data_IF_436146035138
#
_entry.id   IF_436146035138
#
_cell.length_a   1.000
_cell.length_b   1.000
_cell.length_c   1.000
_cell.angle_alpha   90.00
_cell.angle_beta   90.00
_cell.angle_gamma   90.00
#
_symmetry.space_group_name_H-M   'P 1'
#
loop_
_entity.id
_entity.type
_entity.pdbx_description
1 polymer ?
#
# COMPACT_ATOMS: atom_id res chain seq x y z
N UNK A 1 31.67 -2.31 51.39
CA UNK A 1 31.61 -2.36 49.29
C UNK A 1 30.60 -3.80 49.34
N UNK A 2 29.84 -2.81 48.13
CA UNK A 2 28.86 -3.53 47.60
C UNK A 2 27.95 -2.96 47.19
N UNK A 3 27.26 -2.00 45.82
CA UNK A 3 26.73 -0.92 45.71
C UNK A 3 25.54 -1.69 45.18
N UNK A 4 24.42 -1.03 43.86
CA UNK A 4 22.76 -1.04 44.16
C UNK A 4 22.57 -2.19 43.04
N UNK A 5 21.26 -2.71 44.01
CA UNK A 5 20.83 -3.48 42.92
C UNK A 5 20.13 -2.61 42.06
N UNK A 6 20.57 -3.05 40.35
CA UNK A 6 19.88 -2.68 39.53
C UNK A 6 18.53 -3.22 38.80
N UNK A 7 18.41 -2.45 38.18
CA UNK A 7 16.81 -2.28 37.42
C UNK A 7 17.04 -3.29 36.13
N UNK A 8 16.28 -3.16 36.10
CA UNK A 8 15.63 -4.05 34.45
C UNK A 8 14.81 -5.73 34.32
N UNK A 9 13.28 -5.94 34.53
CA UNK A 9 12.80 -5.99 33.26
C UNK A 9 11.38 -4.86 32.07
N UNK A 10 11.74 -4.76 31.94
CA UNK A 10 10.32 -3.82 31.06
C UNK A 10 10.83 -5.01 29.81
N UNK A 11 9.85 -5.99 29.58
CA UNK A 11 9.48 -7.51 29.42
C UNK A 11 8.81 -6.70 28.13
N UNK A 12 9.33 -5.74 26.90
CA UNK A 12 9.10 -5.76 25.63
C UNK A 12 7.43 -6.28 25.34
N UNK A 13 6.70 -5.50 24.46
CA UNK A 13 5.88 -5.83 23.72
C UNK A 13 5.54 -6.68 22.40
N UNK A 14 5.07 -7.37 23.12
CA UNK A 14 5.21 -8.58 21.86
C UNK A 14 4.33 -8.84 20.51
N UNK A 15 4.31 -7.21 20.09
CA UNK A 15 3.29 -7.43 18.74
C UNK A 15 3.36 -8.55 18.14
N UNK A 16 2.44 -9.47 18.38
CA UNK A 16 2.01 -10.74 17.35
C UNK A 16 2.08 -10.01 15.68
N UNK A 17 3.28 -10.38 15.31
CA UNK A 17 3.74 -10.51 14.06
C UNK A 17 2.62 -11.46 13.19
N UNK A 18 1.42 -10.22 12.54
CA UNK A 18 0.25 -10.75 11.98
C UNK A 18 0.26 -11.96 10.93
N UNK A 19 -0.64 -12.68 10.51
CA UNK A 19 -0.24 -13.81 9.72
C UNK A 19 -0.51 -13.59 8.40
N UNK A 20 0.52 -14.60 7.34
CA UNK A 20 0.87 -13.71 6.11
C UNK A 20 -0.32 -14.26 5.25
N UNK A 21 -2.12 -14.43 5.79
CA UNK A 21 -2.97 -14.31 5.55
C UNK A 21 -3.32 -13.39 5.35
N UNK A 22 -3.51 -12.58 6.55
CA UNK A 22 -3.55 -11.70 7.33
C UNK A 22 -2.95 -10.48 6.07
N UNK A 23 -1.61 -10.46 6.14
CA UNK A 23 -0.80 -9.67 5.21
C UNK A 23 -1.28 -9.27 3.72
N UNK A 24 -1.50 -10.15 3.25
CA UNK A 24 -1.62 -10.32 2.12
C UNK A 24 -3.32 -10.02 1.72
N UNK A 25 -4.01 -10.14 3.12
CA UNK A 25 -5.38 -9.50 2.46
C UNK A 25 -5.55 -7.83 2.53
N UNK A 26 -4.50 -7.13 3.73
CA UNK A 26 -4.25 -5.77 3.90
C UNK A 26 -3.84 -5.77 2.40
N UNK A 27 -2.71 -6.38 1.50
CA UNK A 27 -2.10 -6.10 0.26
C UNK A 27 -3.00 -5.62 -0.79
N UNK A 28 -4.37 -6.68 -0.63
CA UNK A 28 -5.35 -6.80 -1.86
C UNK A 28 -6.36 -5.41 -1.61
N UNK A 29 -6.58 -4.92 -0.57
CA UNK A 29 -7.26 -4.01 0.36
C UNK A 29 -6.71 -2.23 -0.12
N UNK A 30 -5.51 -2.68 0.06
CA UNK A 30 -4.30 -1.66 -0.43
C UNK A 30 -4.57 -1.15 -1.80
N UNK A 31 -4.26 -2.12 -2.27
CA UNK A 31 -4.84 -2.59 -4.08
C UNK A 31 -5.99 -2.13 -4.68
N UNK A 32 -7.07 -2.02 -3.97
CA UNK A 32 -8.05 -1.31 -4.32
C UNK A 32 -8.26 -0.31 -3.60
N UNK A 33 -7.87 0.25 -2.87
CA UNK A 33 -7.97 1.53 -2.21
C UNK A 33 -7.58 2.72 -3.23
N UNK A 34 -6.32 2.36 -3.53
CA UNK A 34 -5.36 2.81 -4.85
C UNK A 34 -6.26 2.66 -6.39
N UNK A 35 -6.95 1.32 -6.41
CA UNK A 35 -7.37 1.67 -7.88
C UNK A 35 -8.85 2.80 -8.02
N UNK A 36 -9.59 2.70 -6.56
CA UNK A 36 -10.64 3.49 -6.60
C UNK A 36 -10.28 5.12 -6.37
N UNK A 37 -8.90 5.64 -5.84
CA UNK A 37 -8.35 6.73 -6.01
C UNK A 37 -8.36 7.19 -7.71
N UNK A 38 -7.42 5.78 -7.84
CA UNK A 38 -7.34 6.05 -9.79
C UNK A 38 -8.43 6.55 -10.84
N UNK A 39 -9.52 5.92 -10.09
CA UNK A 39 -10.67 5.87 -10.95
C UNK A 39 -11.12 7.56 -10.50
N UNK A 40 -11.19 7.79 -9.03
CA UNK A 40 -11.45 9.42 -9.04
C UNK A 40 -10.87 10.74 -9.98
N UNK A 41 -9.27 9.92 -10.29
CA UNK A 41 -9.08 10.89 -10.96
C UNK A 41 -9.44 10.77 -12.24
N UNK A 42 -9.29 9.64 -12.92
CA UNK A 42 -9.52 9.59 -14.35
C UNK A 42 -11.24 10.09 -15.24
N UNK A 43 -12.13 10.45 -13.78
CA UNK A 43 -13.25 11.05 -13.72
C UNK A 43 -13.21 12.77 -13.82
N UNK A 44 -12.03 12.93 -12.92
CA UNK A 44 -11.78 14.42 -13.05
C UNK A 44 -10.95 14.75 -14.24
N UNK A 45 -9.90 14.44 -14.61
CA UNK A 45 -9.25 13.97 -15.62
C UNK A 45 -10.26 14.16 -17.42
N UNK A 46 -11.15 13.75 -17.47
CA UNK A 46 -11.90 13.84 -18.04
C UNK A 46 -12.85 14.48 -18.20
N UNK A 47 -13.73 15.45 -16.96
CA UNK A 47 -14.04 16.65 -16.73
C UNK A 47 -13.42 17.66 -17.34
N UNK A 48 -12.13 17.73 -16.81
CA UNK A 48 -11.30 19.16 -17.25
C UNK A 48 -10.96 19.08 -18.69
N UNK A 49 -10.95 17.59 -19.48
CA UNK A 49 -10.73 17.86 -20.29
C UNK A 49 -11.95 18.19 -21.68
N UNK A 50 -13.26 17.77 -20.93
CA UNK A 50 -14.10 18.59 -21.68
C UNK A 50 -14.32 20.08 -21.55
N UNK A 51 -14.09 20.59 -20.55
CA UNK A 51 -13.81 21.79 -20.16
C UNK A 51 -12.96 22.44 -21.01
N UNK A 52 -12.01 21.68 -21.73
CA UNK A 52 -11.04 22.27 -22.49
C UNK A 52 -9.69 22.55 -22.19
N UNK A 53 -9.49 22.03 -20.25
CA UNK A 53 -8.29 22.33 -19.36
C UNK A 53 -7.74 21.41 -19.61
N UNK A 54 -6.71 21.85 -20.63
CA UNK A 54 -5.98 20.34 -21.04
C UNK A 54 -4.73 19.93 -20.30
N UNK A 55 -4.10 21.24 -19.24
CA UNK A 55 -3.13 20.85 -18.40
C UNK A 55 -3.17 20.36 -17.11
N UNK A 56 -4.75 20.70 -16.94
CA UNK A 56 -5.17 20.07 -15.63
C UNK A 56 -5.70 18.49 -15.90
N UNK A 57 -6.44 18.16 -16.94
CA UNK A 57 -6.73 17.29 -17.39
C UNK A 57 -5.46 15.91 -17.51
N UNK A 58 -4.51 16.09 -18.02
CA UNK A 58 -3.03 15.87 -18.33
C UNK A 58 -2.84 15.73 -16.47
N UNK A 59 -2.69 16.18 -15.70
CA UNK A 59 -2.47 16.20 -13.91
C UNK A 59 -2.84 15.10 -13.72
N UNK A 60 -4.29 15.24 -13.37
CA UNK A 60 -4.83 14.00 -12.84
C UNK A 60 -5.02 12.81 -13.84
N UNK A 61 -4.38 12.57 -15.30
CA UNK A 61 -4.18 11.69 -15.79
C UNK A 61 -2.72 10.87 -15.35
N UNK A 62 -1.99 11.53 -15.15
CA UNK A 62 -0.68 11.32 -14.81
C UNK A 62 -0.80 10.91 -12.70
N UNK A 63 -1.62 11.74 -12.36
CA UNK A 63 -1.80 11.09 -11.14
C UNK A 63 -2.87 9.55 -10.72
N UNK A 64 -3.59 8.93 -11.94
CA UNK A 64 -4.37 8.43 -12.04
C UNK A 64 -3.39 7.03 -12.22
N UNK A 65 -2.56 7.12 -13.21
CA UNK A 65 -1.45 6.17 -13.68
C UNK A 65 -0.59 6.05 -12.47
N UNK A 66 -0.08 6.75 -11.46
CA UNK A 66 0.62 6.79 -10.41
C UNK A 66 0.06 5.63 -9.35
N UNK A 67 -1.32 5.68 -9.13
CA UNK A 67 -2.12 4.73 -8.22
C UNK A 67 -2.51 3.41 -8.48
N UNK A 68 -2.72 3.76 -10.42
CA UNK A 68 -2.34 2.46 -10.57
C UNK A 68 -1.33 1.12 -10.77
N UNK A 69 -0.19 2.33 -11.12
CA UNK A 69 1.06 1.42 -10.03
C UNK A 69 1.36 1.38 -8.84
N UNK A 70 0.68 2.07 -7.77
CA UNK A 70 0.87 1.83 -6.54
C UNK A 70 -0.13 0.26 -6.07
N UNK A 71 -1.37 0.05 -6.86
CA UNK A 71 -1.99 -1.12 -7.01
C UNK A 71 -1.45 -1.85 -7.33
N UNK A 72 -0.42 -2.34 -8.37
CA UNK A 72 0.43 -3.15 -9.53
C UNK A 72 0.95 -3.44 -7.96
N UNK A 73 2.44 -2.69 -7.52
CA UNK A 73 3.00 -2.52 -6.33
C UNK A 73 2.36 -3.49 -5.02
N UNK A 74 1.33 -3.58 -5.22
CA UNK A 74 0.62 -3.97 -3.93
C UNK A 74 0.60 -5.60 -4.09
N UNK A 75 -0.14 -5.79 -5.66
CA UNK A 75 -0.84 -7.23 -6.05
C UNK A 75 0.92 -7.64 -6.49
N UNK A 76 1.93 -7.13 -7.13
CA UNK A 76 3.33 -7.99 -7.11
C UNK A 76 4.20 -8.16 -5.87
N UNK A 77 3.90 -7.70 -4.70
CA UNK A 77 4.36 -7.90 -3.44
C UNK A 77 3.54 -9.53 -2.57
N UNK A 78 2.44 -9.59 -3.60
CA UNK A 78 1.90 -10.39 -2.98
C UNK A 78 1.99 -12.20 -3.71
N UNK A 79 2.17 -11.55 -4.91
CA UNK A 79 2.66 -12.38 -5.86
C UNK A 79 4.14 -13.54 -5.53
N UNK A 80 5.26 -12.59 -4.88
CA UNK A 80 6.73 -12.81 -4.46
C UNK A 80 5.74 -13.52 -3.31
N UNK A 81 5.52 -13.41 -2.37
CA UNK A 81 5.04 -13.67 -0.86
C UNK A 81 4.72 -15.41 -1.77
N UNK A 82 3.92 -15.35 -2.52
CA UNK A 82 3.45 -16.34 -2.99
C UNK A 82 4.09 -17.56 -3.47
N UNK A 83 5.15 -16.95 -4.86
CA UNK A 83 5.85 -18.00 -5.20
C UNK A 83 7.15 -17.89 -4.08
N UNK A 84 7.42 -17.43 -3.14
CA UNK A 84 8.14 -17.86 -2.09
C UNK A 84 7.68 -18.96 -1.11
N UNK A 85 6.23 -19.60 -1.26
CA UNK A 85 5.73 -20.71 -0.95
C UNK A 85 5.60 -21.91 -1.47
N UNK A 86 5.82 -21.48 -2.75
CA UNK A 86 5.39 -22.30 -3.75
C UNK A 86 6.80 -23.67 -4.02
N UNK A 87 6.63 -25.02 -4.29
CA UNK A 87 6.69 -25.95 -4.19
C UNK A 87 6.67 -25.92 -5.92
N UNK A 88 7.84 -26.20 -6.94
CA UNK A 88 7.44 -26.72 -8.02
C UNK A 88 7.23 -28.28 -8.30
#
# INVERSE_FOLDING_TARGET
MKGPEGGERGMVMNEKVPAAREVMARGYEQAADELEIAVQHLRTAARHLHEQNVPRGCAHAFAAYGHMRGAQRHIDDNAILHAAKSIP
#
